data_IF_705174831194
#
_entry.id   IF_705174831194
#
_cell.length_a   1.000
_cell.length_b   1.000
_cell.length_c   1.000
_cell.angle_alpha   90.00
_cell.angle_beta   90.00
_cell.angle_gamma   90.00
#
_symmetry.space_group_name_H-M   'P 1'
#
loop_
_entity.id
_entity.type
_entity.pdbx_description
1 polymer ?
#
# COMPACT_ATOMS: atom_id res chain seq x y z
N UNK A 1 37.18 2.90 3.79
CA UNK A 1 36.89 1.57 3.71
C UNK A 1 35.23 1.86 3.37
N UNK A 2 34.88 1.18 2.62
CA UNK A 2 33.48 0.83 2.65
C UNK A 2 33.19 -0.32 2.93
N UNK A 3 33.19 -0.59 4.27
CA UNK A 3 31.85 -1.95 4.93
C UNK A 3 31.34 -2.33 4.10
N UNK A 4 31.31 -4.03 3.13
CA UNK A 4 30.57 -4.59 2.92
C UNK A 4 29.25 -4.86 3.62
N UNK A 5 28.71 -3.51 3.98
CA UNK A 5 27.62 -4.17 4.92
C UNK A 5 26.20 -4.78 3.82
N UNK A 6 25.91 -5.99 4.42
CA UNK A 6 25.51 -7.23 4.34
C UNK A 6 23.89 -7.11 4.45
N UNK A 7 22.89 -6.37 3.89
CA UNK A 7 21.85 -6.01 4.84
C UNK A 7 20.65 -7.19 4.55
N UNK A 8 19.74 -7.13 5.39
CA UNK A 8 18.73 -8.32 5.17
C UNK A 8 17.73 -7.59 4.33
N UNK A 9 17.47 -8.18 3.08
CA UNK A 9 16.51 -7.83 2.05
C UNK A 9 15.22 -7.71 2.69
N UNK A 10 14.42 -8.76 3.65
CA UNK A 10 13.27 -8.54 4.16
C UNK A 10 13.10 -6.73 4.87
N UNK A 11 14.22 -6.67 5.63
CA UNK A 11 13.82 -5.50 6.69
C UNK A 11 13.89 -4.23 5.41
N UNK A 12 14.02 -4.34 4.38
CA UNK A 12 13.36 -3.34 3.25
C UNK A 12 12.34 -2.69 2.95
N UNK A 13 11.92 -4.63 3.20
CA UNK A 13 10.29 -4.45 2.65
C UNK A 13 9.54 -3.61 3.49
N UNK A 14 8.75 -2.73 2.34
CA UNK A 14 7.83 -1.55 3.43
C UNK A 14 6.31 -2.47 4.05
N UNK A 15 6.12 -1.96 5.30
CA UNK A 15 5.00 -2.56 5.89
C UNK A 15 3.83 -1.00 5.72
N UNK A 16 2.50 -1.10 5.20
CA UNK A 16 1.97 -0.36 5.67
C UNK A 16 0.40 -0.25 6.66
N UNK A 17 0.42 0.71 7.80
CA UNK A 17 -0.48 0.26 8.88
C UNK A 17 -1.73 0.09 8.61
N UNK A 18 -2.39 0.82 7.60
CA UNK A 18 -3.98 -0.19 7.03
C UNK A 18 -3.69 -0.96 5.77
N UNK A 19 -4.82 -1.69 5.70
CA UNK A 19 -4.66 -2.71 3.94
C UNK A 19 -5.69 -1.46 3.40
N UNK A 20 -6.69 -0.90 4.33
CA UNK A 20 -7.60 0.11 3.65
C UNK A 20 -7.80 1.26 4.13
N UNK A 21 -7.74 2.47 2.74
CA UNK A 21 -8.15 4.05 3.14
C UNK A 21 -9.11 4.46 2.78
N UNK A 22 -10.45 5.08 3.28
CA UNK A 22 -11.12 5.71 3.01
C UNK A 22 -11.31 6.66 2.22
N UNK A 23 -11.15 7.41 1.42
CA UNK A 23 -11.22 8.60 0.78
C UNK A 23 -11.57 9.94 1.78
N UNK A 24 -11.36 11.06 1.99
CA UNK A 24 -11.74 12.28 2.18
C UNK A 24 -12.95 12.98 0.84
N UNK A 25 -13.83 13.63 1.41
CA UNK A 25 -14.41 14.36 0.47
C UNK A 25 -13.82 15.69 0.23
N UNK A 26 -12.43 16.12 0.98
CA UNK A 26 -11.24 17.06 0.63
C UNK A 26 -9.65 16.38 0.66
N UNK A 27 -9.27 17.11 -0.34
CA UNK A 27 -7.73 16.67 0.01
C UNK A 27 -7.13 16.77 1.59
N UNK A 28 -6.93 15.22 1.93
CA UNK A 28 -6.37 15.17 2.86
C UNK A 28 -5.02 15.80 3.14
N UNK A 29 -4.51 17.13 3.66
CA UNK A 29 -2.77 17.82 3.65
C UNK A 29 -2.15 17.03 5.03
N UNK A 30 -0.77 17.48 4.76
CA UNK A 30 -0.34 17.39 5.81
C UNK A 30 0.05 19.13 6.94
N UNK A 31 0.29 19.26 7.97
CA UNK A 31 0.64 17.79 9.00
C UNK A 31 -0.58 17.22 9.39
N UNK A 32 -1.62 17.74 9.20
CA UNK A 32 -2.81 17.31 10.32
C UNK A 32 -3.93 16.45 9.50
N UNK A 33 -3.62 16.50 8.41
CA UNK A 33 -4.66 15.32 8.10
C UNK A 33 -4.65 14.26 7.61
N UNK A 34 -6.05 12.96 7.43
CA UNK A 34 -5.32 11.50 7.09
C UNK A 34 -4.51 10.80 6.16
N UNK A 35 -3.69 9.95 6.59
CA UNK A 35 -2.71 9.58 5.73
C UNK A 35 -2.61 8.14 6.33
N UNK A 36 -1.75 7.48 5.43
CA UNK A 36 -1.49 5.65 5.34
C UNK A 36 -0.06 5.99 5.54
N UNK A 37 0.68 5.55 7.02
CA UNK A 37 1.90 5.49 7.34
C UNK A 37 2.38 3.53 6.67
N UNK A 38 3.57 4.32 6.09
CA UNK A 38 4.64 3.15 5.21
C UNK A 38 5.93 3.26 6.53
N UNK A 39 6.07 2.55 6.87
CA UNK A 39 7.35 1.54 7.47
C UNK A 39 8.30 0.79 7.42
N UNK A 40 9.61 0.39 7.49
CA UNK A 40 10.59 -0.25 7.49
C UNK A 40 11.20 -0.49 9.01
N UNK A 41 11.96 -1.20 8.89
CA UNK A 41 13.11 -1.46 10.11
C UNK A 41 13.84 -1.89 9.63
N UNK A 42 15.20 -1.18 8.65
CA UNK A 42 16.02 -1.24 8.27
C UNK A 42 17.20 -2.48 8.79
N UNK A 43 18.14 -3.22 8.72
CA UNK A 43 18.89 -4.11 9.67
C UNK A 43 19.75 -4.89 8.51
N UNK A 44 20.99 -5.09 9.29
CA UNK A 44 22.02 -6.00 8.72
C UNK A 44 21.23 -7.99 8.90
N UNK A 45 22.18 -8.91 8.27
CA UNK A 45 21.69 -10.17 8.44
C UNK A 45 22.07 -10.57 9.96
N UNK A 46 22.54 -10.03 10.96
CA UNK A 46 22.71 -10.37 11.98
C UNK A 46 21.54 -9.28 12.99
N UNK A 47 20.57 -8.54 12.89
CA UNK A 47 19.31 -8.22 12.92
C UNK A 47 19.63 -6.60 13.87
N UNK A 48 20.60 -5.95 13.42
CA UNK A 48 21.43 -5.17 14.42
C UNK A 48 20.68 -4.01 13.33
N UNK A 49 20.04 -2.84 13.94
CA UNK A 49 19.77 -1.72 13.21
C UNK A 49 20.76 -1.15 12.39
N UNK A 50 20.13 -0.47 10.98
CA UNK A 50 21.41 0.41 10.28
C UNK A 50 20.56 1.56 9.91
N UNK A 51 21.35 2.80 10.70
CA UNK A 51 20.86 4.17 10.47
C UNK A 51 21.20 4.64 9.06
N UNK A 52 20.77 5.58 8.57
CA UNK A 52 21.05 6.71 7.60
C UNK A 52 21.44 6.10 6.10
N UNK A 53 20.23 4.35 6.11
CA UNK A 53 20.20 3.74 4.45
C UNK A 53 19.36 4.16 3.77
N UNK A 54 19.92 5.03 2.51
CA UNK A 54 19.08 5.35 1.88
C UNK A 54 18.24 3.91 0.88
N UNK A 55 17.23 3.81 1.21
CA UNK A 55 16.31 2.98 0.20
C UNK A 55 15.58 3.81 -0.83
N UNK A 56 15.34 3.16 -1.89
CA UNK A 56 14.67 3.51 -3.06
C UNK A 56 13.52 2.84 -3.15
N UNK A 57 12.25 3.32 -2.96
CA UNK A 57 11.02 3.22 -3.13
C UNK A 57 10.67 3.27 -4.77
N UNK A 58 9.88 2.32 -5.43
CA UNK A 58 9.65 2.60 -6.59
C UNK A 58 8.02 1.98 -6.80
N UNK A 59 7.60 2.63 -7.68
CA UNK A 59 6.18 2.22 -8.10
C UNK A 59 5.95 0.95 -8.83
N UNK A 60 4.97 0.35 -8.22
CA UNK A 60 4.84 -0.87 -9.06
C UNK A 60 3.46 -0.37 -9.79
N UNK A 61 3.13 -1.73 -10.24
CA UNK A 61 2.05 -1.20 -11.00
C UNK A 61 1.02 -1.37 -10.37
N UNK A 62 0.05 -0.34 -11.26
CA UNK A 62 -1.46 0.43 -11.06
C UNK A 62 -1.23 1.29 -9.58
N UNK A 63 -0.21 1.99 -8.52
CA UNK A 63 -0.01 2.52 -7.06
C UNK A 63 -0.01 4.23 -8.06
N UNK A 64 0.26 4.49 -8.90
CA UNK A 64 -0.20 5.82 -9.20
C UNK A 64 0.34 6.93 -8.47
N UNK A 65 1.84 6.98 -8.45
CA UNK A 65 2.54 7.96 -7.61
C UNK A 65 1.78 9.62 -7.83
N UNK A 66 1.34 10.00 -8.86
CA UNK A 66 0.90 11.11 -9.26
C UNK A 66 -0.36 11.25 -8.46
N UNK A 67 -1.52 9.97 -7.80
CA UNK A 67 -2.24 10.18 -7.34
C UNK A 67 -2.26 10.32 -5.95
N UNK A 68 -1.33 10.29 -5.08
CA UNK A 68 -0.84 10.68 -3.97
C UNK A 68 -0.14 11.89 -3.46
N UNK A 69 0.08 12.30 -2.35
CA UNK A 69 1.33 13.08 -2.27
C UNK A 69 2.08 12.42 -1.21
N UNK A 70 3.40 12.25 -1.19
CA UNK A 70 4.13 11.41 -0.38
C UNK A 70 5.19 12.70 0.32
N UNK A 71 5.26 12.28 1.88
CA UNK A 71 6.12 12.64 2.59
C UNK A 71 7.06 12.40 3.45
N UNK A 72 8.04 12.83 3.81
CA UNK A 72 8.92 12.20 4.91
C UNK A 72 8.49 12.60 6.29
N UNK A 73 9.41 11.62 6.96
CA UNK A 73 8.90 11.22 8.49
C UNK A 73 8.47 12.49 8.87
N UNK A 74 8.86 13.76 8.62
CA UNK A 74 8.24 14.75 9.70
C UNK A 74 6.82 15.31 9.76
N UNK A 75 6.46 15.13 8.21
CA UNK A 75 5.09 15.44 7.13
C UNK A 75 5.21 16.95 7.40
N UNK A 76 5.70 17.00 6.14
CA UNK A 76 6.08 18.26 5.62
C UNK A 76 6.65 18.72 5.23
N UNK A 77 8.10 17.88 4.38
CA UNK A 77 8.64 17.66 3.31
C UNK A 77 8.22 16.73 2.80
N UNK A 78 7.78 17.16 1.62
CA UNK A 78 7.03 16.28 0.52
C UNK A 78 8.36 15.48 -0.29
N UNK A 79 8.42 14.23 -0.70
CA UNK A 79 9.55 13.33 -1.40
C UNK A 79 9.63 14.01 -2.58
N UNK A 80 10.76 13.93 -3.09
CA UNK A 80 11.12 14.19 -4.63
C UNK A 80 10.89 12.79 -5.25
N UNK A 81 9.69 12.90 -6.18
CA UNK A 81 9.54 11.58 -7.30
C UNK A 81 10.30 11.79 -8.38
N UNK A 82 11.08 10.71 -8.56
CA UNK A 82 11.65 11.07 -9.95
C UNK A 82 11.43 9.87 -11.19
N UNK A 83 11.03 10.31 -12.49
CA UNK A 83 10.97 9.37 -13.32
C UNK A 83 12.05 8.56 -14.11
N UNK A 84 12.36 7.39 -13.92
CA UNK A 84 13.45 6.70 -14.26
C UNK A 84 13.59 6.17 -15.69
N UNK A 85 11.75 5.70 -16.07
CA UNK A 85 11.52 4.96 -17.50
C UNK A 85 9.96 6.18 -17.62
N UNK A 86 9.23 5.97 -18.63
CA UNK A 86 8.06 6.44 -19.08
C UNK A 86 7.06 5.65 -18.37
N UNK A 87 7.12 4.50 -17.43
CA UNK A 87 6.34 3.87 -16.82
C UNK A 87 7.05 3.66 -15.39
N UNK A 88 7.94 3.77 -15.08
CA UNK A 88 8.69 3.38 -13.82
C UNK A 88 9.11 4.40 -13.26
N UNK A 89 8.55 5.44 -11.56
CA UNK A 89 8.51 5.93 -11.20
C UNK A 89 9.32 5.58 -9.61
N UNK A 90 10.17 6.86 -9.15
CA UNK A 90 11.16 6.27 -7.60
C UNK A 90 11.03 7.38 -6.65
N UNK A 91 11.41 7.31 -5.32
CA UNK A 91 11.64 8.21 -4.72
C UNK A 91 12.88 7.40 -3.32
N UNK A 92 13.21 8.64 -2.45
CA UNK A 92 14.52 8.32 -1.53
C UNK A 92 13.86 8.28 -0.60
N UNK A 93 14.28 7.81 0.61
CA UNK A 93 14.14 7.89 1.89
C UNK A 93 15.23 6.89 2.58
N UNK A 94 15.15 7.50 3.65
CA UNK A 94 16.41 7.18 4.57
C UNK A 94 16.23 6.65 5.62
N UNK A 95 16.69 5.60 6.18
CA UNK A 95 16.44 5.27 7.68
C UNK A 95 17.23 6.59 9.12
N UNK A 96 16.40 6.21 9.80
CA UNK A 96 16.63 7.30 10.86
C UNK A 96 17.87 6.59 11.62
N UNK A 97 18.29 7.11 13.48
CA UNK A 97 19.61 6.75 13.99
C UNK A 97 19.27 4.59 14.69
N UNK A 98 18.13 4.91 14.59
CA UNK A 98 17.49 3.11 14.80
C UNK A 98 17.14 2.37 13.80
N UNK A 99 17.50 3.00 12.38
CA UNK A 99 17.38 2.15 11.24
C UNK A 99 15.78 1.85 11.12
N UNK A 100 14.83 2.79 11.67
CA UNK A 100 13.61 2.86 11.26
C UNK A 100 13.42 3.61 9.80
N UNK A 101 12.81 3.62 8.70
CA UNK A 101 12.36 4.24 7.77
C UNK A 101 11.05 4.52 7.76
N UNK A 102 10.37 5.97 7.84
CA UNK A 102 8.97 6.30 7.94
C UNK A 102 9.04 7.12 6.46
N UNK A 103 7.63 7.36 5.81
CA UNK A 103 7.19 7.80 4.62
C UNK A 103 5.62 7.67 5.21
N UNK A 104 4.83 9.15 4.28
CA UNK A 104 3.28 8.73 4.51
C UNK A 104 3.04 9.43 3.47
N UNK A 105 1.57 9.06 3.12
CA UNK A 105 1.14 8.92 1.88
C UNK A 105 -0.36 9.48 2.03
N UNK A 106 -0.50 10.66 1.13
CA UNK A 106 -2.24 11.78 1.98
C UNK A 106 -2.76 11.26 -0.11
N UNK A 107 -3.55 10.50 0.19
CA UNK A 107 -4.44 10.03 -1.11
C UNK A 107 -4.95 11.58 -1.71
N UNK A 108 -4.94 11.42 -2.83
CA UNK A 108 -5.90 12.53 -3.50
C UNK A 108 -7.32 12.81 -3.62
N UNK A 109 -8.26 13.49 -3.72
CA UNK A 109 -9.42 13.70 -3.69
C UNK A 109 -9.83 12.39 -4.64
N UNK A 110 -11.03 11.63 -4.68
CA UNK A 110 -11.65 10.69 -5.73
C UNK A 110 -10.56 10.16 -6.82
N UNK A 111 -9.52 9.55 -5.88
CA UNK A 111 -8.85 8.82 -7.21
C UNK A 111 -8.63 7.13 -6.23
N UNK A 112 -9.58 6.12 -6.09
CA UNK A 112 -9.55 4.63 -6.03
C UNK A 112 -8.22 4.30 -6.49
N UNK A 113 -7.56 3.72 -5.55
CA UNK A 113 -6.44 2.61 -6.33
C UNK A 113 -5.74 1.85 -5.51
N UNK A 114 -5.00 1.21 -6.07
CA UNK A 114 -4.14 -0.41 -5.14
C UNK A 114 -2.96 0.45 -5.07
N UNK A 115 -2.53 0.93 -3.65
CA UNK A 115 -0.80 1.70 -3.36
C UNK A 115 -0.16 0.01 -3.23
N UNK A 116 0.75 0.07 -4.02
CA UNK A 116 2.03 -1.07 -3.38
C UNK A 116 3.22 -0.31 -4.09
N UNK A 117 4.86 -0.42 -3.20
CA UNK A 117 5.59 -0.29 -3.62
C UNK A 117 6.35 -1.58 -3.64
N UNK A 118 7.38 -1.58 -4.54
CA UNK A 118 8.54 -2.17 -4.57
C UNK A 118 10.01 -1.32 -3.99
N UNK A 119 11.07 -1.57 -2.80
CA UNK A 119 11.77 -1.27 -2.71
C UNK A 119 13.11 -2.06 -2.51
N UNK A 120 14.37 -0.82 -2.97
CA UNK A 120 15.83 -1.92 -2.99
C UNK A 120 16.50 -0.98 -2.36
N UNK A 121 17.86 -1.03 -2.10
CA UNK A 121 19.44 -0.42 -1.68
C UNK A 121 20.36 -1.09 -2.78
N UNK A 122 20.48 0.47 -3.45
CA UNK A 122 20.94 0.31 -4.77
C UNK A 122 22.91 -0.36 -4.34
N UNK A 123 22.84 -1.23 -5.51
CA UNK A 123 23.88 -2.37 -5.33
C UNK A 123 24.07 -3.01 -4.45
N UNK A 124 23.20 -3.14 -3.52
CA UNK A 124 23.21 -3.99 -2.03
C UNK A 124 22.07 -4.95 -2.33
N UNK A 125 20.60 -4.48 -2.94
CA UNK A 125 19.71 -5.72 -2.42
C UNK A 125 18.85 -5.60 -3.86
N UNK A 126 18.32 -6.92 -4.17
CA UNK A 126 17.61 -6.97 -5.04
C UNK A 126 16.02 -5.99 -4.87
N UNK A 127 14.97 -6.34 -5.60
CA UNK A 127 14.21 -5.41 -5.56
C UNK A 127 12.69 -6.38 -4.75
N UNK A 128 11.85 -5.30 -3.64
CA UNK A 128 11.48 -6.32 -2.75
C UNK A 128 10.24 -5.55 -2.66
N UNK A 129 9.07 -6.43 -2.71
CA UNK A 129 7.77 -5.50 -2.54
C UNK A 129 7.57 -5.50 -1.06
N UNK A 130 6.75 -4.54 -0.96
CA UNK A 130 5.78 -4.08 0.06
C UNK A 130 4.76 -5.42 0.77
N UNK A 131 5.33 -5.15 2.08
CA UNK A 131 4.84 -6.68 3.04
C UNK A 131 3.11 -6.93 2.71
N UNK A 132 2.51 -5.53 2.52
CA UNK A 132 1.17 -5.88 2.25
C UNK A 132 0.87 -4.46 1.37
N UNK A 133 0.08 -4.13 0.72
CA UNK A 133 -1.04 -3.29 -0.44
C UNK A 133 -2.48 -2.70 0.51
N UNK A 134 -2.30 -1.02 -0.06
CA UNK A 134 -3.41 -0.36 0.65
C UNK A 134 -3.67 -0.18 -0.74
N UNK A 135 -5.93 -0.79 -0.31
CA UNK A 135 -6.76 -0.23 -0.74
C UNK A 135 -7.45 1.05 -0.58
N UNK A 136 -6.95 2.09 -1.42
CA UNK A 136 -7.45 3.30 -1.63
C UNK A 136 -9.07 3.18 -1.73
N UNK A 137 -10.33 3.55 -1.67
CA UNK A 137 -11.24 3.24 -1.82
C UNK A 137 -11.44 4.45 -1.40
N UNK A 138 -12.80 4.88 -2.78
CA UNK A 138 -14.11 6.02 -2.43
C UNK A 138 -15.15 5.81 -2.88
N UNK A 139 -15.73 4.80 -1.48
CA UNK A 139 -17.14 4.64 -0.50
C UNK A 139 -18.07 5.83 -0.76
N UNK A 140 -17.83 7.08 -1.09
CA UNK A 140 -19.00 8.06 -1.46
C UNK A 140 -19.42 8.26 -2.64
N UNK A 141 -18.70 7.82 -3.61
CA UNK A 141 -19.33 7.38 -5.08
C UNK A 141 -20.59 6.59 -4.48
N UNK A 142 -21.66 7.07 -6.05
CA UNK A 142 -23.07 5.96 -6.10
C UNK A 142 -22.48 5.13 -6.50
N UNK A 143 -23.16 3.62 -5.52
CA UNK A 143 -23.23 2.30 -6.25
C UNK A 143 -23.47 2.57 -7.54
N UNK A 144 -22.42 1.41 -8.28
CA UNK A 144 -22.09 1.19 -9.40
C UNK A 144 -23.84 0.39 -9.95
N UNK A 145 -24.64 0.26 -9.23
CA UNK A 145 -25.83 -0.82 -9.76
C UNK A 145 -25.10 -2.14 -9.74
N UNK A 146 -24.44 -2.54 -9.17
CA UNK A 146 -23.35 -4.11 -8.78
C UNK A 146 -24.60 -5.01 -7.91
N UNK A 147 -25.27 -6.13 -8.84
CA UNK A 147 -25.75 -6.84 -8.39
C UNK A 147 -25.36 -7.26 -6.64
N UNK A 148 -26.14 -7.48 -5.65
CA UNK A 148 -25.83 -7.96 -4.52
C UNK A 148 -25.01 -9.44 -4.75
N UNK A 149 -23.83 -9.48 -3.54
CA UNK A 149 -22.98 -10.29 -4.21
C UNK A 149 -24.06 -11.71 -3.56
N UNK A 150 -24.00 -13.13 -4.15
CA UNK A 150 -24.87 -14.02 -4.63
C UNK A 150 -23.91 -15.37 -3.52
N UNK A 151 -24.46 -15.51 -2.69
CA UNK A 151 -23.26 -16.65 -1.51
C UNK A 151 -23.93 -17.52 -1.73
N UNK A 152 -23.17 -18.63 -2.31
CA UNK A 152 -23.81 -19.91 -3.17
C UNK A 152 -24.28 -20.72 -1.11
N UNK A 153 -25.61 -21.06 -1.14
CA UNK A 153 -26.43 -21.56 -0.16
C UNK A 153 -27.11 -20.87 1.03
N UNK A 154 -27.03 -19.40 0.22
CA UNK A 154 -27.65 -18.51 0.77
C UNK A 154 -29.33 -18.22 0.62
N UNK A 155 -30.12 -18.97 1.32
CA UNK A 155 -31.83 -19.14 0.97
C UNK A 155 -32.36 -18.58 1.93
N UNK A 156 -31.70 -16.80 2.22
CA UNK A 156 -32.29 -15.93 3.23
C UNK A 156 -31.97 -16.04 4.51
N UNK A 157 -31.41 -17.09 5.16
CA UNK A 157 -30.45 -17.82 6.07
C UNK A 157 -29.28 -18.03 5.77
N UNK A 158 -28.24 -17.41 5.81
CA UNK A 158 -26.94 -18.01 6.02
C UNK A 158 -26.28 -18.86 6.92
N UNK A 159 -27.03 -20.04 6.82
CA UNK A 159 -26.08 -21.13 7.64
C UNK A 159 -24.56 -21.08 7.30
N UNK A 160 -24.13 -20.72 8.50
CA UNK A 160 -22.39 -20.93 9.24
C UNK A 160 -22.69 -22.40 9.21
N UNK A 161 -21.04 -22.75 8.37
CA UNK A 161 -21.09 -24.12 8.86
C UNK A 161 -19.89 -23.85 10.04
N UNK A 162 -20.11 -24.30 11.32
CA UNK A 162 -19.00 -24.14 12.14
C UNK A 162 -17.98 -24.71 12.06
N UNK A 163 -17.98 -25.64 11.28
CA UNK A 163 -16.29 -26.06 10.69
C UNK A 163 -15.37 -25.25 9.70
N UNK A 164 -16.10 -24.61 8.65
CA UNK A 164 -15.78 -23.79 7.89
C UNK A 164 -15.34 -22.54 7.95
N UNK A 165 -14.48 -21.67 8.06
CA UNK A 165 -13.97 -20.05 8.43
C UNK A 165 -14.33 -19.69 6.49
N UNK A 166 -14.65 -20.07 5.67
CA UNK A 166 -14.98 -19.73 4.04
C UNK A 166 -16.43 -19.98 3.83
N UNK A 167 -16.75 -18.82 2.74
CA UNK A 167 -17.88 -19.46 2.25
C UNK A 167 -17.43 -19.23 0.74
N UNK A 168 -18.26 -19.56 -0.25
CA UNK A 168 -17.92 -19.06 -1.79
C UNK A 168 -18.94 -17.82 -1.92
N UNK A 169 -18.59 -17.16 -3.17
CA UNK A 169 -19.43 -15.82 -3.66
C UNK A 169 -19.27 -15.66 -4.98
N UNK A 170 -20.53 -15.88 -5.75
CA UNK A 170 -20.73 -15.50 -7.01
C UNK A 170 -20.62 -14.19 -7.55
N UNK A 171 -19.32 -13.95 -8.19
CA UNK A 171 -19.73 -12.05 -8.94
C UNK A 171 -20.66 -12.73 -10.10
N UNK A 172 -21.28 -11.95 -10.21
CA UNK A 172 -21.62 -11.85 -11.70
C UNK A 172 -21.12 -10.71 -12.47
N UNK A 173 -21.60 -11.21 -13.65
CA UNK A 173 -21.06 -10.10 -14.52
C UNK A 173 -21.69 -8.68 -14.15
N UNK A 174 -20.55 -7.85 -14.56
CA UNK A 174 -20.78 -6.66 -14.42
C UNK A 174 -20.47 -5.25 -15.63
N UNK A 175 -20.99 -4.41 -16.37
CA UNK A 175 -20.64 -3.73 -17.30
C UNK A 175 -19.42 -3.11 -16.62
N UNK A 176 -18.29 -2.90 -17.77
CA UNK A 176 -17.04 -3.02 -17.83
C UNK A 176 -15.84 -3.67 -16.65
N UNK A 177 -16.32 -5.06 -16.53
CA UNK A 177 -15.89 -5.87 -16.03
C UNK A 177 -14.20 -5.90 -16.56
N UNK A 178 -12.68 -5.96 -16.21
CA UNK A 178 -11.80 -6.38 -16.84
C UNK A 178 -11.41 -7.79 -15.59
N UNK A 179 -10.23 -8.22 -16.22
CA UNK A 179 -9.55 -9.11 -15.56
C UNK A 179 -8.82 -9.07 -14.25
N UNK A 180 -8.72 -7.56 -14.32
CA UNK A 180 -7.37 -7.54 -13.44
C UNK A 180 -8.20 -6.39 -12.04
N UNK A 181 -9.81 -6.57 -12.16
CA UNK A 181 -10.21 -5.84 -11.39
C UNK A 181 -10.05 -6.78 -9.55
N UNK A 182 -10.34 -5.83 -8.78
CA UNK A 182 -10.60 -6.45 -7.40
C UNK A 182 -11.55 -6.05 -6.55
N UNK A 183 -12.59 -7.14 -6.19
CA UNK A 183 -13.48 -7.07 -5.72
C UNK A 183 -13.19 -6.72 -4.27
N UNK A 184 -13.87 -6.11 -3.06
CA UNK A 184 -13.79 -5.75 -2.03
C UNK A 184 -14.73 -5.82 -1.42
N UNK A 185 -14.92 -6.91 -0.09
CA UNK A 185 -15.77 -7.42 0.12
C UNK A 185 -15.78 -6.76 2.07
N UNK A 186 -16.38 -6.70 2.55
CA UNK A 186 -16.13 -5.71 4.36
C UNK A 186 -17.39 -6.57 5.03
N UNK A 187 -16.99 -7.20 5.57
CA UNK A 187 -17.82 -8.09 6.42
C UNK A 187 -17.82 -7.60 8.03
N UNK A 188 -19.23 -6.72 8.49
CA UNK A 188 -19.57 -6.48 10.15
C UNK A 188 -18.68 -4.77 9.48
N UNK A 189 -18.68 -4.19 8.81
CA UNK A 189 -17.60 -2.94 8.25
C UNK A 189 -16.66 -3.13 8.62
N UNK A 190 -15.77 -4.62 8.46
CA UNK A 190 -14.92 -4.68 8.63
C UNK A 190 -14.09 -5.42 7.53
#
# INVERSE_FOLDING_TARGET
MQNNILIDENSISIYFETDVFQILDYDSLPPDGECIKAIALIRDKEGKPLPNIPVTILEKEYAYFDQVNIYHADKSTPVEIKNITADLRSFSVASDDNGKLVFYIYPKKSTPLIFQVDSMVMNKTDRISSKNKVYIIDNNNKDLGLPSPDIIGDDGKLWVDPTSNFFTLIVKDYPGARRNDTILFFVNNK
#
